data_IF_792200216066
#
_entry.id   IF_792200216066
#
_cell.length_a   1.000
_cell.length_b   1.000
_cell.length_c   1.000
_cell.angle_alpha   90.00
_cell.angle_beta   90.00
_cell.angle_gamma   90.00
#
_symmetry.space_group_name_H-M   'P 1'
#
loop_
_entity.id
_entity.type
_entity.pdbx_description
1 polymer ?
#
# COMPACT_ATOMS: atom_id res chain seq x y z
N UNK A 1 4.43 20.11 -1.44
CA UNK A 1 5.08 18.94 -2.02
C UNK A 1 4.11 18.77 -3.14
N UNK A 2 5.32 18.26 -4.28
CA UNK A 2 4.90 17.95 -5.78
C UNK A 2 4.48 16.05 -5.14
N UNK A 3 3.32 15.39 -5.46
CA UNK A 3 3.28 14.19 -4.72
C UNK A 3 3.85 12.94 -6.21
N UNK A 4 3.55 13.66 -7.13
CA UNK A 4 4.10 12.81 -8.33
C UNK A 4 5.06 13.88 -9.39
N UNK A 5 5.92 13.39 -9.55
CA UNK A 5 7.29 14.01 -10.63
C UNK A 5 6.52 13.59 -11.87
N UNK A 6 7.02 14.32 -13.09
CA UNK A 6 6.41 13.58 -14.60
C UNK A 6 7.44 12.43 -14.41
N UNK A 7 8.78 11.70 -14.06
CA UNK A 7 9.18 10.66 -14.51
C UNK A 7 8.08 9.33 -14.03
N UNK A 8 7.81 10.11 -12.85
CA UNK A 8 6.60 8.75 -11.80
C UNK A 8 5.33 9.10 -12.42
N UNK A 9 4.93 10.53 -13.08
CA UNK A 9 3.65 10.08 -14.12
C UNK A 9 3.94 8.68 -15.35
N UNK A 10 4.63 9.54 -16.15
CA UNK A 10 5.18 8.84 -17.29
C UNK A 10 5.14 7.51 -16.97
N UNK A 11 5.98 6.91 -15.74
CA UNK A 11 6.04 5.40 -15.72
C UNK A 11 4.88 4.87 -15.38
N UNK A 12 3.73 5.53 -14.20
CA UNK A 12 2.58 4.86 -14.22
C UNK A 12 1.52 5.00 -15.52
N UNK A 13 1.82 5.73 -15.86
CA UNK A 13 0.73 6.06 -17.56
C UNK A 13 0.90 5.05 -18.81
N UNK A 14 2.16 4.81 -18.23
CA UNK A 14 2.95 3.76 -19.20
C UNK A 14 2.51 2.19 -18.72
N UNK A 15 2.43 2.26 -17.30
CA UNK A 15 1.57 1.04 -16.79
C UNK A 15 0.61 0.67 -16.84
N UNK A 16 -0.09 1.62 -16.75
CA UNK A 16 -1.89 2.12 -17.11
C UNK A 16 -2.70 1.67 -18.35
N UNK A 17 -1.32 1.50 -19.64
CA UNK A 17 -1.63 0.99 -20.91
C UNK A 17 -2.05 -0.18 -21.02
N UNK A 18 -0.59 -1.03 -20.11
CA UNK A 18 -0.53 -2.22 -20.11
C UNK A 18 -1.28 -2.92 -18.89
N UNK A 19 -2.83 -2.55 -18.57
CA UNK A 19 -2.98 -2.82 -16.97
C UNK A 19 -3.20 -4.41 -16.90
N UNK A 20 -3.22 -5.39 -17.60
CA UNK A 20 -3.34 -7.26 -17.51
C UNK A 20 -1.95 -7.70 -16.46
N UNK A 21 -0.78 -6.60 -16.78
CA UNK A 21 0.70 -6.98 -16.05
C UNK A 21 0.10 -6.70 -14.71
N UNK A 22 1.01 -7.80 -13.70
CA UNK A 22 1.27 -7.71 -12.36
C UNK A 22 2.23 -6.70 -12.28
N UNK A 23 2.50 -5.52 -12.22
CA UNK A 23 3.03 -4.48 -12.10
C UNK A 23 3.99 -4.27 -10.59
N UNK A 24 4.98 -3.86 -10.57
CA UNK A 24 5.99 -3.17 -9.56
C UNK A 24 5.72 -2.17 -9.27
N UNK A 25 4.87 -1.74 -7.86
CA UNK A 25 4.71 -0.53 -7.27
C UNK A 25 5.68 0.39 -7.79
N UNK A 26 5.40 1.90 -8.33
CA UNK A 26 6.26 2.63 -8.73
C UNK A 26 6.58 4.01 -7.72
N UNK A 27 5.25 4.42 -7.26
CA UNK A 27 5.29 4.98 -5.81
C UNK A 27 4.84 4.74 -4.99
N UNK A 28 5.03 5.03 -3.46
CA UNK A 28 4.31 5.04 -2.35
C UNK A 28 4.06 6.23 -1.55
N UNK A 29 3.04 6.07 -0.97
CA UNK A 29 2.38 7.46 -0.32
C UNK A 29 2.21 6.95 0.91
N UNK A 30 2.00 7.74 2.11
CA UNK A 30 1.39 7.58 3.59
C UNK A 30 1.13 8.37 3.80
N UNK A 31 0.21 8.54 4.98
CA UNK A 31 0.24 9.37 5.99
C UNK A 31 0.80 9.51 7.28
N UNK A 32 1.62 11.09 7.27
CA UNK A 32 2.42 10.93 8.54
C UNK A 32 2.27 10.80 9.98
N UNK A 33 0.59 10.96 9.85
CA UNK A 33 0.25 10.88 11.53
C UNK A 33 -1.01 9.88 11.53
N UNK A 34 -0.65 8.72 10.57
CA UNK A 34 -1.27 7.70 11.37
C UNK A 34 -1.57 6.72 10.28
N UNK A 35 -2.99 6.44 9.85
CA UNK A 35 -2.94 5.08 8.86
C UNK A 35 -3.17 5.47 7.29
N UNK A 36 -3.02 4.57 6.96
CA UNK A 36 -2.98 5.10 5.22
C UNK A 36 -1.41 4.72 4.36
N UNK A 37 -1.46 3.92 3.67
CA UNK A 37 -0.31 3.58 3.07
C UNK A 37 -0.99 3.35 1.93
N UNK A 38 -0.62 3.85 0.29
CA UNK A 38 -0.78 3.56 -1.15
C UNK A 38 0.39 3.05 -1.59
N UNK A 39 0.52 1.76 -2.42
CA UNK A 39 1.29 1.61 -3.31
C UNK A 39 0.94 1.73 -4.80
N UNK A 40 1.08 2.62 -5.74
CA UNK A 40 0.52 3.01 -7.02
C UNK A 40 0.98 2.41 -7.42
N UNK A 41 0.57 1.23 -8.65
CA UNK A 41 1.30 0.77 -9.84
C UNK A 41 0.75 1.43 -11.11
N UNK A 42 -0.44 2.24 -11.50
CA UNK A 42 -0.76 2.46 -12.45
C UNK A 42 -1.60 3.90 -12.23
N UNK A 43 -1.35 4.34 -13.32
CA UNK A 43 -2.30 5.77 -13.78
C UNK A 43 -3.23 5.74 -14.97
N UNK A 44 -4.80 6.19 -14.71
CA UNK A 44 -5.01 6.28 -15.87
C UNK A 44 -4.85 7.52 -16.90
N UNK A 45 -5.70 7.26 -18.06
CA UNK A 45 -4.97 8.81 -19.09
C UNK A 45 -5.28 9.79 -19.15
N UNK A 46 -6.21 9.85 -17.92
CA UNK A 46 -7.09 11.23 -17.32
C UNK A 46 -6.10 12.05 -16.46
N UNK A 47 -4.87 10.63 -16.15
CA UNK A 47 -4.03 11.78 -14.79
C UNK A 47 -4.39 11.41 -13.69
N UNK A 48 -5.91 11.57 -13.23
CA UNK A 48 -6.08 11.22 -12.07
C UNK A 48 -6.43 9.98 -10.85
N UNK A 49 -7.09 8.67 -12.19
CA UNK A 49 -7.26 7.96 -11.25
C UNK A 49 -6.36 6.46 -10.92
N UNK A 50 -5.88 6.26 -9.78
CA UNK A 50 -4.62 6.02 -9.81
C UNK A 50 -5.51 4.44 -9.09
N UNK A 51 -4.36 3.63 -9.45
CA UNK A 51 -4.38 1.68 -9.26
C UNK A 51 -3.48 1.37 -8.23
N UNK A 52 -3.81 0.27 -7.67
CA UNK A 52 -2.84 -0.36 -6.72
C UNK A 52 -3.01 -0.72 -5.66
N UNK A 53 -2.17 -1.14 -4.38
CA UNK A 53 -2.58 -1.13 -3.09
C UNK A 53 -2.37 0.04 -2.03
N UNK A 54 -3.78 -0.27 -1.74
CA UNK A 54 -4.38 0.86 -0.46
C UNK A 54 -4.44 -0.05 0.88
N UNK A 55 -3.27 0.80 1.80
CA UNK A 55 -3.77 0.17 3.47
C UNK A 55 -4.21 1.12 4.16
N UNK A 56 -5.96 1.44 4.37
CA UNK A 56 -6.35 2.13 5.37
C UNK A 56 -6.81 1.93 6.49
N UNK A 57 -6.14 0.52 7.12
CA UNK A 57 -6.75 0.05 8.44
C UNK A 57 -6.92 -1.57 7.65
N UNK A 58 -7.22 -1.81 6.13
CA UNK A 58 -7.34 -3.14 5.73
C UNK A 58 -6.44 -2.71 4.25
N UNK A 59 -5.61 -3.73 4.15
CA UNK A 59 -4.74 -4.04 2.94
C UNK A 59 -6.08 -4.59 1.79
N UNK A 60 -6.29 -3.54 0.88
CA UNK A 60 -7.15 -3.68 -0.62
C UNK A 60 -6.14 -3.00 -2.10
N UNK A 61 -6.39 -4.01 -2.78
CA UNK A 61 -6.08 -3.80 -4.21
C UNK A 61 -7.39 -2.59 -5.04
N UNK A 62 -6.86 -1.43 -5.35
CA UNK A 62 -8.15 -1.00 -5.88
C UNK A 62 -7.54 0.23 -6.33
N UNK A 63 -8.46 1.46 -7.00
CA UNK A 63 -8.37 2.39 -7.45
C UNK A 63 -8.86 3.64 -6.33
N UNK A 64 -8.04 4.84 -6.83
CA UNK A 64 -8.23 5.78 -5.75
C UNK A 64 -8.00 7.36 -6.79
N UNK A 65 -8.58 8.44 -6.40
CA UNK A 65 -8.04 9.20 -6.92
C UNK A 65 -7.37 10.48 -6.68
N UNK A 66 -5.94 10.71 -7.38
CA UNK A 66 -4.99 11.46 -6.90
C UNK A 66 -5.40 12.78 -6.39
N UNK A 67 -6.52 13.48 -7.16
CA UNK A 67 -6.72 15.00 -6.52
C UNK A 67 -7.67 15.10 -5.33
N UNK A 68 -8.43 14.19 -4.87
CA UNK A 68 -8.63 13.53 -3.99
C UNK A 68 -7.79 13.13 -2.88
N UNK A 69 -6.60 12.43 -3.12
CA UNK A 69 -5.57 12.25 -2.13
C UNK A 69 -4.82 13.30 -1.71
N UNK A 70 -4.79 14.19 -2.85
CA UNK A 70 -3.89 15.41 -2.62
C UNK A 70 -4.75 16.62 -1.64
N UNK A 71 -5.89 16.84 -1.75
CA UNK A 71 -6.85 17.54 -1.02
C UNK A 71 -7.22 16.98 0.74
N UNK A 72 -6.45 15.72 0.98
CA UNK A 72 -6.65 15.62 2.15
C UNK A 72 -5.82 16.60 3.26
N UNK A 73 -6.39 17.37 4.13
CA UNK A 73 -5.13 17.89 4.97
C UNK A 73 -5.69 17.58 6.49
N UNK A 74 -3.83 17.23 7.05
CA UNK A 74 -4.39 16.12 7.89
C UNK A 74 -3.72 17.60 9.36
N UNK A 75 -3.58 16.80 10.94
CA UNK A 75 -2.52 18.01 11.37
C UNK A 75 -1.57 18.70 10.94
N UNK A 76 -1.96 19.92 11.46
CA UNK A 76 -0.74 21.50 11.27
C UNK A 76 -0.45 21.59 9.84
N UNK A 77 -1.81 21.27 9.08
CA UNK A 77 -1.67 21.57 7.23
C UNK A 77 -1.34 20.94 6.21
N UNK A 78 -0.49 20.14 6.94
CA UNK A 78 -0.24 18.48 6.09
C UNK A 78 -0.83 17.75 5.40
N UNK A 79 0.06 17.15 4.15
CA UNK A 79 -1.15 15.88 3.63
C UNK A 79 -0.31 15.27 3.64
N UNK A 80 -0.72 13.68 2.40
CA UNK A 80 0.06 12.64 2.52
C UNK A 80 1.05 13.25 1.60
N UNK A 81 2.23 12.09 1.81
CA UNK A 81 3.42 12.67 1.51
C UNK A 81 4.00 11.32 0.69
N UNK A 82 4.65 11.87 -0.42
CA UNK A 82 5.41 10.46 -1.19
C UNK A 82 6.89 9.95 -0.64
N UNK A 83 7.00 8.44 0.05
CA UNK A 83 8.21 8.24 0.33
C UNK A 83 8.88 8.21 -0.77
N UNK A 84 10.11 8.78 -0.49
CA UNK A 84 11.43 9.19 -1.43
C UNK A 84 12.25 7.55 -1.26
N UNK A 85 12.46 6.94 -0.46
CA UNK A 85 13.08 5.98 -0.33
C UNK A 85 12.79 5.13 -0.99
N UNK A 86 11.49 4.92 -1.42
CA UNK A 86 10.69 3.27 -1.43
C UNK A 86 11.13 2.89 -3.05
N UNK A 87 12.02 1.80 -2.63
CA UNK A 87 12.05 1.24 -3.60
C UNK A 87 11.76 -0.48 -3.82
N UNK A 88 11.70 -0.94 -4.56
CA UNK A 88 10.91 -2.56 -4.60
C UNK A 88 11.11 -2.95 -6.05
N UNK A 89 11.25 -4.21 -6.20
CA UNK A 89 11.57 -5.11 -7.51
C UNK A 89 10.26 -6.15 -7.51
N UNK A 90 9.42 -6.00 -6.41
CA UNK A 90 8.04 -7.26 -6.09
C UNK A 90 6.82 -6.33 -6.81
N UNK A 91 6.64 -7.39 -7.59
CA UNK A 91 5.03 -7.07 -7.58
C UNK A 91 4.02 -6.62 -6.77
N UNK A 92 2.93 -5.96 -7.17
CA UNK A 92 1.94 -5.49 -6.11
C UNK A 92 0.86 -6.62 -5.70
N UNK A 93 1.04 -7.84 -6.57
CA UNK A 93 0.69 -8.91 -5.83
C UNK A 93 0.75 -9.84 -4.82
N UNK A 94 2.63 -9.97 -5.06
CA UNK A 94 2.92 -10.12 -3.75
C UNK A 94 2.82 -9.11 -2.51
N UNK A 95 3.04 -7.84 -2.94
CA UNK A 95 2.65 -6.68 -1.84
C UNK A 95 1.60 -7.12 -1.09
N UNK A 96 0.32 -7.42 -1.51
CA UNK A 96 -1.52 -7.52 -1.74
C UNK A 96 -1.40 -8.90 -0.42
N UNK A 97 -0.76 -9.96 -0.96
CA UNK A 97 -0.61 -11.49 0.06
C UNK A 97 -0.08 -11.32 0.77
N UNK A 98 1.36 -10.36 1.13
CA UNK A 98 2.00 -10.14 2.19
C UNK A 98 1.55 -9.61 3.43
N UNK A 99 0.72 -8.22 3.09
CA UNK A 99 -0.19 -7.58 3.59
C UNK A 99 -1.40 -8.09 4.28
N UNK A 100 -1.87 -9.03 3.22
CA UNK A 100 -3.28 -9.31 3.96
C UNK A 100 -2.81 -10.86 4.74
N UNK A 101 -1.93 -11.41 4.58
CA UNK A 101 -1.35 -12.60 6.00
C UNK A 101 -0.96 -11.44 6.97
N UNK A 102 -0.19 -10.51 6.94
CA UNK A 102 0.28 -9.49 8.08
C UNK A 102 -0.80 -8.30 8.44
N UNK A 103 -2.06 -8.65 7.97
CA UNK A 103 -3.39 -8.13 8.36
C UNK A 103 -3.09 -5.98 8.36
N UNK A 104 -1.67 -6.06 7.65
CA UNK A 104 -1.13 -4.37 7.13
C UNK A 104 0.23 -4.35 6.34
N UNK A 105 0.07 -3.52 5.53
CA UNK A 105 1.16 -3.27 4.69
C UNK A 105 2.23 -2.52 5.82
N UNK A 106 1.83 -2.17 6.78
CA UNK A 106 2.63 -1.01 7.93
C UNK A 106 3.65 -2.16 8.85
N UNK A 107 2.87 -3.35 9.07
CA UNK A 107 3.62 -4.35 9.88
C UNK A 107 5.19 -4.43 9.31
N UNK A 108 5.04 -4.87 7.73
CA UNK A 108 5.80 -5.50 7.12
C UNK A 108 7.09 -4.86 6.75
N UNK A 109 7.68 -3.95 7.84
CA UNK A 109 8.98 -3.22 7.56
C UNK A 109 10.33 -4.66 7.85
N UNK A 110 9.75 -6.11 7.88
CA UNK A 110 10.99 -7.01 8.65
C UNK A 110 10.54 -8.28 7.49
N UNK A 111 9.96 -8.71 6.64
CA UNK A 111 9.48 -9.37 6.67
C UNK A 111 8.92 -10.31 5.56
N UNK A 112 9.52 -9.39 4.38
CA UNK A 112 9.52 -9.33 3.11
C UNK A 112 10.27 -9.60 2.25
N UNK A 113 10.60 -11.01 2.39
CA UNK A 113 11.03 -12.09 1.70
C UNK A 113 10.15 -12.78 0.86
N UNK A 114 10.34 -12.80 -0.84
CA UNK A 114 9.57 -13.34 -1.47
C UNK A 114 8.87 -14.97 -1.35
N UNK A 115 7.48 -15.11 -1.51
CA UNK A 115 6.91 -16.16 -1.20
C UNK A 115 7.69 -16.80 -2.37
N UNK A 116 8.59 -17.84 -1.72
CA UNK A 116 9.32 -18.71 -2.80
C UNK A 116 10.40 -18.21 -2.51
N UNK A 117 11.27 -17.53 -2.06
CA UNK A 117 12.67 -18.05 -0.86
C UNK A 117 11.66 -18.74 0.37
N UNK A 118 12.48 -20.18 0.09
CA UNK A 118 12.32 -21.17 1.72
C UNK A 118 12.46 -20.21 2.57
N UNK A 119 11.72 -20.25 3.58
CA UNK A 119 12.39 -19.57 4.91
C UNK A 119 13.63 -21.21 4.84
N UNK A 120 14.72 -21.40 4.71
CA UNK A 120 15.56 -21.83 5.07
C UNK A 120 15.46 -22.80 6.47
N UNK A 121 15.51 -23.78 6.58
CA UNK A 121 14.86 -24.09 7.68
C UNK A 121 15.23 -23.21 9.15
N UNK A 122 15.05 -22.98 10.00
CA UNK A 122 15.42 -23.10 11.41
C UNK A 122 16.42 -24.50 11.67
N UNK A 123 17.77 -24.50 11.64
CA UNK A 123 18.73 -25.59 11.79
C UNK A 123 18.09 -26.20 12.82
N UNK A 124 17.78 -27.13 12.48
CA UNK A 124 18.01 -28.61 13.56
C UNK A 124 18.50 -29.43 11.97
N UNK A 125 19.65 -30.03 12.76
CA UNK A 125 20.40 -31.29 12.71
C UNK A 125 18.96 -32.39 12.25
N UNK A 126 19.21 -32.95 11.05
CA UNK A 126 17.90 -34.45 11.09
C UNK A 126 16.87 -33.97 9.52
N UNK A 127 17.36 -34.52 8.44
CA UNK A 127 16.26 -35.33 7.92
C UNK A 127 15.41 -34.90 6.76
N UNK A 128 15.25 -35.48 5.71
CA UNK A 128 14.74 -35.24 4.31
C UNK A 128 13.01 -35.73 4.32
N UNK A 129 12.71 -34.76 3.61
CA UNK A 129 11.14 -35.47 2.99
C UNK A 129 11.00 -34.52 1.56
N UNK A 130 10.92 -35.30 0.27
CA UNK A 130 10.18 -34.85 -1.02
C UNK A 130 8.92 -34.40 -1.41
N UNK A 131 9.02 -33.82 -2.03
CA UNK A 131 7.34 -34.22 -3.08
C UNK A 131 6.33 -32.80 -3.18
N UNK A 132 6.19 -31.80 -4.60
CA UNK A 132 5.62 -30.70 -4.81
C UNK A 132 4.40 -31.10 -4.99
N UNK A 133 3.71 -29.67 -5.37
CA UNK A 133 2.50 -29.33 -6.34
C UNK A 133 2.28 -28.02 -7.15
N UNK A 134 2.28 -27.63 -8.38
CA UNK A 134 1.87 -26.63 -8.59
C UNK A 134 0.17 -25.75 -7.98
N UNK A 135 0.61 -24.42 -8.19
CA UNK A 135 -0.98 -23.77 -7.78
C UNK A 135 -1.52 -23.34 -9.13
N UNK A 136 -2.58 -23.46 -9.59
CA UNK A 136 -3.05 -22.78 -10.69
C UNK A 136 -4.14 -21.53 -10.34
N UNK A 137 -3.44 -20.73 -10.89
CA UNK A 137 -4.59 -19.01 -10.79
C UNK A 137 -5.42 -19.23 -11.45
N UNK A 138 -7.07 -19.39 -11.07
CA UNK A 138 -7.80 -18.62 -11.95
C UNK A 138 -8.48 -17.31 -11.47
N UNK A 139 -7.75 -16.22 -12.04
CA UNK A 139 -8.73 -14.90 -11.93
C UNK A 139 -9.76 -15.01 -12.64
N UNK A 140 -10.94 -14.31 -11.91
CA UNK A 140 -11.90 -13.48 -12.98
C UNK A 140 -12.26 -12.02 -12.06
N UNK A 141 -11.16 -11.08 -12.72
CA UNK A 141 -11.27 -9.60 -12.52
C UNK A 141 -12.69 -9.13 -12.92
N UNK A 142 -13.70 -8.51 -12.01
CA UNK A 142 -14.38 -7.86 -12.15
C UNK A 142 -14.65 -6.70 -11.66
N UNK A 143 -14.74 -5.42 -12.75
CA UNK A 143 -14.51 -3.86 -11.84
C UNK A 143 -15.73 -3.94 -11.03
N UNK A 144 -15.15 -3.31 -9.47
CA UNK A 144 -15.91 -2.73 -8.55
C UNK A 144 -15.02 -1.20 -8.68
N UNK A 145 -16.06 -0.40 -9.47
CA UNK A 145 -15.84 0.67 -8.25
C UNK A 145 -16.43 0.84 -7.64
N UNK A 146 -15.55 1.52 -6.54
CA UNK A 146 -15.33 2.26 -5.43
C UNK A 146 -16.45 3.29 -5.32
N UNK A 147 -17.30 3.31 -5.36
CA UNK A 147 -18.32 5.00 -4.71
C UNK A 147 -17.33 4.77 -3.52
N UNK A 148 -17.00 6.03 -3.33
CA UNK A 148 -16.27 6.76 -2.00
C UNK A 148 -17.46 7.88 -1.66
N UNK A 149 -18.68 6.77 -0.96
CA UNK A 149 -19.69 6.96 -0.51
C UNK A 149 -20.07 6.71 0.83
N UNK A 150 -19.99 7.83 1.63
CA UNK A 150 -20.32 7.56 3.29
C UNK A 150 -18.60 7.40 3.83
N UNK A 151 -17.82 7.90 4.61
CA UNK A 151 -17.37 7.95 5.55
C UNK A 151 -17.51 9.50 6.45
N UNK A 152 -18.63 9.41 6.84
CA UNK A 152 -19.03 9.97 8.23
C UNK A 152 -19.19 9.26 9.57
N UNK A 153 -19.16 9.16 10.69
CA UNK A 153 -18.79 8.22 11.70
C UNK A 153 -16.82 7.86 11.69
N UNK A 154 -16.57 8.37 13.00
CA UNK A 154 -16.46 8.63 14.18
C UNK A 154 -15.69 10.13 14.57
N UNK A 155 -15.93 11.26 14.71
CA UNK A 155 -14.87 12.39 15.75
C UNK A 155 -15.41 11.49 17.25
N UNK A 156 -14.56 11.20 17.99
CA UNK A 156 -14.50 10.98 19.87
C UNK A 156 -13.48 10.26 19.82
N UNK A 157 -12.64 10.54 20.13
CA UNK A 157 -11.87 10.52 21.64
C UNK A 157 -10.10 10.45 21.07
N UNK A 158 -9.87 12.35 21.47
CA UNK A 158 -8.39 12.26 22.12
C UNK A 158 -9.18 13.39 23.25
N UNK A 159 -9.53 13.41 24.63
CA UNK A 159 -9.58 14.37 25.15
C UNK A 159 -7.78 14.38 25.64
N UNK A 160 -6.83 15.71 25.35
CA UNK A 160 -6.00 15.46 26.58
C UNK A 160 -6.46 16.11 27.91
N UNK A 161 -5.92 15.27 28.95
CA UNK A 161 -5.47 16.42 30.13
C UNK A 161 -3.94 16.99 30.20
N UNK A 162 -3.85 18.25 29.89
CA UNK A 162 -2.75 18.85 29.80
C UNK A 162 -2.92 19.36 31.50
N UNK A 163 -1.75 18.52 31.77
CA UNK A 163 -1.78 19.32 33.66
C UNK A 163 0.01 19.30 34.05
N UNK A 164 0.58 20.33 33.14
CA UNK A 164 2.01 21.17 33.90
C UNK A 164 2.49 20.32 35.18
N UNK A 165 3.91 19.47 35.06
CA UNK A 165 4.76 19.42 35.88
C UNK A 165 5.48 20.65 36.31
N UNK A 166 5.25 21.46 37.07
CA UNK A 166 6.38 22.72 38.01
C UNK A 166 5.90 23.10 38.92
N UNK A 167 7.01 22.83 39.68
CA UNK A 167 7.66 23.13 41.25
C UNK A 167 6.92 22.74 42.15
N UNK A 168 7.46 21.60 42.61
CA UNK A 168 8.27 21.42 43.87
C UNK A 168 9.17 20.29 44.63
#
# INVERSE_FOLDING_TARGET
MILLTDELREQLLANGRNRDVDHVPVVKFFNPFGEGVWLATELDPGGDIMFGLADIGYPELGSWSLSEMQAIRLPFGMGIERDLLSATSLPVSVWAEAAREAGSIRVNRRCMVPPGVAKGPLWRCGEQARGGVAFQLAQPRRACVLEVGQARVLMRQLSFPVSTMSQW
#
